data_IF_996898660898
#
_entry.id   IF_996898660898
#
_cell.length_a   1.000
_cell.length_b   1.000
_cell.length_c   1.000
_cell.angle_alpha   90.00
_cell.angle_beta   90.00
_cell.angle_gamma   90.00
#
_symmetry.space_group_name_H-M   'P 1'
#
loop_
_entity.id
_entity.type
_entity.pdbx_description
1 polymer ?
#
# COMPACT_ATOMS: atom_id res chain seq x y z
N UNK A 1 -26.26 -13.21 43.37
CA UNK A 1 -26.62 -11.86 42.33
C UNK A 1 -25.18 -10.88 42.38
N UNK A 2 -25.19 -10.57 41.33
CA UNK A 2 -24.48 -9.45 41.50
C UNK A 2 -25.39 -8.41 41.53
N UNK A 3 -24.35 -7.31 42.54
CA UNK A 3 -24.84 -5.73 42.67
C UNK A 3 -24.78 -4.83 41.90
N UNK A 4 -25.55 -3.56 41.75
CA UNK A 4 -25.60 -2.50 40.53
C UNK A 4 -23.91 -1.76 40.98
N UNK A 5 -23.36 -1.97 41.93
CA UNK A 5 -21.72 -1.30 42.44
C UNK A 5 -20.86 -2.34 42.04
N UNK A 6 -21.14 -3.91 41.91
CA UNK A 6 -20.51 -4.69 41.25
C UNK A 6 -20.07 -4.35 39.53
N UNK A 7 -21.49 -4.47 39.28
CA UNK A 7 -21.47 -3.95 37.43
C UNK A 7 -20.79 -2.50 37.17
N UNK A 8 -21.26 -1.39 38.28
CA UNK A 8 -20.34 -0.24 38.34
C UNK A 8 -19.06 -0.14 38.10
N UNK A 9 -18.72 -1.16 38.93
CA UNK A 9 -17.11 -1.09 39.51
C UNK A 9 -16.21 -2.03 38.51
N UNK A 10 -16.70 -2.77 37.77
CA UNK A 10 -16.05 -3.16 36.24
C UNK A 10 -16.48 -2.29 34.98
N UNK A 11 -17.84 -1.83 35.16
CA UNK A 11 -17.56 -0.73 33.91
C UNK A 11 -16.46 1.07 34.37
N UNK A 12 -16.06 0.92 35.19
CA UNK A 12 -15.67 2.18 36.12
C UNK A 12 -14.00 1.58 35.80
N UNK A 13 -13.39 0.07 36.13
CA UNK A 13 -11.98 0.21 36.41
C UNK A 13 -11.89 -1.52 36.27
N UNK A 14 -12.41 -1.99 35.18
CA UNK A 14 -12.35 -3.25 34.28
C UNK A 14 -12.23 -4.41 35.18
N UNK A 15 -12.46 -3.99 37.00
CA UNK A 15 -12.40 -4.78 37.90
C UNK A 15 -13.77 -5.71 38.09
N UNK A 16 -13.45 -6.86 37.78
CA UNK A 16 -15.10 -7.95 38.23
C UNK A 16 -15.26 -8.04 39.67
N UNK A 17 -16.54 -7.47 39.89
CA UNK A 17 -16.91 -8.14 41.30
C UNK A 17 -17.39 -9.10 41.45
N UNK A 18 -17.98 -8.86 42.52
CA UNK A 18 -17.74 -10.31 43.48
C UNK A 18 -19.38 -11.22 43.34
N UNK A 19 -20.05 -12.56 42.77
CA UNK A 19 -21.04 -12.84 42.69
C UNK A 19 -21.59 -13.17 44.29
N UNK A 20 -22.59 -12.57 45.23
CA UNK A 20 -23.08 -12.87 46.20
C UNK A 20 -23.74 -13.94 46.21
N UNK A 21 -23.49 -15.28 46.89
CA UNK A 21 -24.19 -16.28 47.20
C UNK A 21 -25.18 -16.77 48.13
N UNK A 22 -24.94 -15.92 48.88
CA UNK A 22 -26.62 -15.20 49.76
C UNK A 22 -27.61 -15.34 49.16
N UNK A 23 -28.99 -15.93 49.65
CA UNK A 23 -29.97 -16.08 49.07
C UNK A 23 -31.31 -14.98 49.15
N UNK A 24 -30.82 -13.94 48.43
CA UNK A 24 -32.22 -12.59 48.19
C UNK A 24 -33.81 -13.19 48.13
N UNK A 25 -33.51 -12.85 49.55
CA UNK A 25 -35.60 -12.75 50.10
C UNK A 25 -36.55 -11.70 49.19
N UNK A 26 -36.97 -12.79 48.14
CA UNK A 26 -38.08 -11.74 47.32
C UNK A 26 -39.27 -11.27 48.01
N UNK A 27 -39.28 -10.69 48.05
CA UNK A 27 -41.03 -9.77 48.63
C UNK A 27 -41.98 -10.42 47.75
N UNK A 28 -43.08 -11.11 48.76
CA UNK A 28 -43.79 -12.57 48.29
C UNK A 28 -44.99 -12.03 47.26
N UNK A 29 -44.89 -10.98 46.66
CA UNK A 29 -45.97 -10.06 45.80
C UNK A 29 -45.20 -9.29 44.44
N UNK A 30 -44.85 -9.41 43.51
CA UNK A 30 -44.09 -8.62 42.50
C UNK A 30 -44.97 -9.32 41.33
N UNK A 31 -44.33 -8.14 39.91
CA UNK A 31 -44.87 -8.31 38.66
C UNK A 31 -44.88 -9.95 38.05
N UNK A 32 -45.35 -10.68 37.54
CA UNK A 32 -45.37 -11.78 36.98
C UNK A 32 -44.53 -12.20 35.79
N UNK A 33 -44.07 -10.90 35.32
CA UNK A 33 -43.96 -11.02 34.08
C UNK A 33 -42.31 -10.20 34.52
N UNK A 34 -40.86 -10.58 33.82
CA UNK A 34 -39.84 -9.91 33.93
C UNK A 34 -39.92 -8.82 32.83
N UNK A 35 -39.82 -7.65 33.29
CA UNK A 35 -39.64 -6.33 32.45
C UNK A 35 -38.23 -6.01 31.62
N UNK A 36 -37.25 -6.21 32.43
CA UNK A 36 -35.92 -5.91 32.60
C UNK A 36 -34.69 -7.45 32.85
N UNK A 37 -33.31 -7.36 32.45
CA UNK A 37 -32.55 -8.00 32.55
C UNK A 37 -31.98 -8.16 34.11
N UNK A 38 -31.64 -9.49 34.05
CA UNK A 38 -30.98 -9.84 35.67
C UNK A 38 -29.54 -9.08 35.75
N UNK A 39 -29.63 -8.99 37.01
CA UNK A 39 -27.48 -8.23 36.99
C UNK A 39 -26.83 -9.37 36.83
N UNK A 40 -27.09 -10.49 36.66
CA UNK A 40 -25.74 -11.91 36.38
C UNK A 40 -26.27 -11.80 34.92
N UNK A 41 -26.76 -11.74 34.40
CA UNK A 41 -27.31 -11.84 32.79
C UNK A 41 -26.08 -10.22 32.19
N UNK A 42 -26.64 -9.33 32.94
CA UNK A 42 -25.83 -7.97 32.55
C UNK A 42 -24.31 -8.15 32.75
N UNK A 43 -24.08 -9.01 33.80
CA UNK A 43 -22.57 -9.06 34.38
C UNK A 43 -21.89 -10.22 33.19
N UNK A 44 -22.48 -10.84 32.24
CA UNK A 44 -22.09 -11.82 31.32
C UNK A 44 -21.96 -10.99 30.06
N UNK A 45 -22.32 -10.12 30.07
CA UNK A 45 -22.24 -8.88 28.79
C UNK A 45 -21.24 -8.32 29.02
N UNK A 46 -20.76 -7.88 29.92
CA UNK A 46 -19.74 -6.86 29.95
C UNK A 46 -18.36 -7.32 29.39
N UNK A 47 -17.63 -6.20 29.36
CA UNK A 47 -16.10 -6.50 28.60
C UNK A 47 -15.54 -7.07 29.81
N UNK A 48 -14.70 -7.87 29.60
CA UNK A 48 -13.50 -8.66 30.34
C UNK A 48 -12.68 -7.35 30.49
N UNK A 49 -11.27 -7.97 31.33
CA UNK A 49 -9.68 -7.14 31.12
C UNK A 49 -9.32 -8.30 29.76
N UNK A 50 -8.97 -7.76 28.85
CA UNK A 50 -7.92 -8.04 28.18
C UNK A 50 -6.19 -7.58 27.70
N UNK A 51 -5.48 -7.89 29.05
CA UNK A 51 -4.27 -7.12 28.57
C UNK A 51 -3.31 -7.71 27.88
N UNK A 52 -3.79 -8.81 27.43
CA UNK A 52 -2.85 -9.75 26.22
C UNK A 52 -3.35 -9.47 24.81
N UNK A 53 -4.40 -9.43 24.40
CA UNK A 53 -4.96 -8.94 23.13
C UNK A 53 -5.92 -7.13 22.88
N UNK A 54 -6.01 -7.23 23.70
CA UNK A 54 -6.67 -5.57 23.93
C UNK A 54 -6.23 -4.33 23.52
N UNK A 55 -6.72 -4.26 22.24
CA UNK A 55 -6.40 -3.21 21.45
C UNK A 55 -5.83 -1.50 22.51
N UNK A 56 -4.39 -0.95 21.92
CA UNK A 56 -4.33 -0.07 22.17
C UNK A 56 -4.37 1.14 21.36
N UNK A 57 -4.11 2.46 22.03
CA UNK A 57 -4.56 3.78 20.73
C UNK A 57 -3.71 3.76 20.01
N UNK A 58 -2.49 3.42 19.56
CA UNK A 58 -1.41 3.06 18.93
C UNK A 58 -2.21 1.83 17.85
N UNK A 59 -3.01 1.05 17.66
CA UNK A 59 -3.85 0.13 17.27
C UNK A 59 -4.73 0.68 16.42
N UNK A 60 -5.25 1.82 16.88
CA UNK A 60 -6.98 2.71 16.32
C UNK A 60 -6.64 3.62 15.65
N UNK A 61 -7.46 3.95 14.24
CA UNK A 61 -6.84 5.22 13.34
C UNK A 61 -7.00 6.62 14.11
N UNK A 62 -6.46 7.18 13.83
CA UNK A 62 -6.29 9.06 14.95
C UNK A 62 -7.46 9.64 14.54
N UNK A 63 -8.34 10.09 15.99
CA UNK A 63 -9.14 10.50 15.93
C UNK A 63 -10.97 9.25 16.29
N UNK A 64 -10.52 8.17 16.25
CA UNK A 64 -11.33 7.39 16.72
C UNK A 64 -11.66 6.74 17.64
N UNK A 65 -12.85 6.42 18.16
CA UNK A 65 -12.71 6.48 19.51
C UNK A 65 -13.41 4.74 19.74
N UNK A 66 -12.75 4.00 21.12
CA UNK A 66 -13.01 2.83 21.16
C UNK A 66 -13.77 2.32 22.49
N UNK A 67 -13.78 1.47 22.96
CA UNK A 67 -13.65 1.05 24.06
C UNK A 67 -12.56 0.27 24.85
N UNK A 68 -11.61 0.17 25.54
CA UNK A 68 -10.24 0.14 25.61
C UNK A 68 -10.30 -1.30 26.43
N UNK A 69 -9.57 -2.27 26.73
CA UNK A 69 -9.87 -3.41 27.61
C UNK A 69 -8.62 -3.99 28.03
N UNK A 70 -7.11 -3.02 27.93
CA UNK A 70 -6.25 -3.08 28.74
C UNK A 70 -5.91 -2.45 29.90
N UNK A 71 -5.34 -2.99 30.87
CA UNK A 71 -5.00 -2.39 32.18
C UNK A 71 -4.09 -0.67 32.42
N UNK A 72 -4.57 0.55 32.65
CA UNK A 72 -4.06 1.61 32.33
C UNK A 72 -4.92 2.33 31.06
N UNK A 73 -5.99 1.79 30.20
CA UNK A 73 -6.09 2.31 29.13
C UNK A 73 -7.77 1.56 29.32
N UNK A 74 -8.23 1.51 30.21
CA UNK A 74 -9.80 0.78 30.43
C UNK A 74 -11.20 2.04 30.12
N UNK A 75 -11.68 1.73 29.49
CA UNK A 75 -13.15 2.51 29.21
C UNK A 75 -12.96 3.53 27.84
N UNK A 76 -13.34 4.74 27.65
CA UNK A 76 -13.10 5.11 26.43
C UNK A 76 -11.92 5.72 25.86
N UNK A 77 -11.48 5.20 24.83
CA UNK A 77 -10.01 5.19 24.50
C UNK A 77 -10.43 6.45 22.82
N UNK A 78 -9.39 6.98 22.49
CA UNK A 78 -9.30 7.71 21.34
C UNK A 78 -7.57 7.07 20.54
N UNK A 79 -7.93 6.97 18.98
CA UNK A 79 -7.18 6.09 18.61
C UNK A 79 -5.98 7.27 18.05
N UNK A 80 -4.78 6.40 18.45
CA UNK A 80 -3.33 7.33 18.08
C UNK A 80 -2.69 6.87 17.00
N UNK A 81 -3.21 5.72 16.17
CA UNK A 81 -1.90 4.88 15.03
C UNK A 81 -1.25 6.06 14.37
N UNK A 82 -0.64 5.87 14.47
CA UNK A 82 0.98 6.15 13.55
C UNK A 82 0.77 6.43 11.96
N UNK A 83 0.83 7.27 11.38
CA UNK A 83 1.29 7.07 9.72
C UNK A 83 2.30 6.67 9.64
N UNK A 84 2.63 5.00 8.69
CA UNK A 84 3.93 4.62 8.93
C UNK A 84 4.89 5.79 7.51
N UNK A 85 3.71 6.31 6.73
CA UNK A 85 4.52 7.11 6.05
C UNK A 85 4.79 6.19 4.74
N UNK A 86 5.47 6.80 3.30
CA UNK A 86 6.02 5.81 2.12
C UNK A 86 7.19 6.05 2.91
N UNK A 87 7.61 6.80 3.70
CA UNK A 87 9.00 6.72 4.22
C UNK A 87 10.05 5.18 4.27
N UNK A 88 10.73 5.06 3.11
CA UNK A 88 11.73 3.79 2.93
C UNK A 88 11.51 3.17 1.52
N UNK A 89 9.92 3.23 1.19
CA UNK A 89 9.16 2.26 0.44
C UNK A 89 9.68 3.28 -1.12
N UNK A 90 10.56 2.33 -1.67
CA UNK A 90 10.84 2.99 -3.38
C UNK A 90 11.03 1.71 -4.49
N UNK A 91 10.46 2.57 -5.21
CA UNK A 91 10.25 1.45 -6.43
C UNK A 91 11.40 1.04 -6.97
N UNK A 92 11.93 -0.06 -6.48
CA UNK A 92 13.20 -0.88 -7.09
C UNK A 92 12.89 -1.80 -7.93
N UNK A 93 13.88 -2.74 -8.90
CA UNK A 93 14.23 -3.80 -9.78
C UNK A 93 13.69 -5.11 -8.36
N UNK A 94 13.57 -5.08 -7.57
CA UNK A 94 13.12 -5.63 -6.46
C UNK A 94 12.07 -4.95 -5.62
N UNK A 95 11.20 -6.76 -5.28
CA UNK A 95 9.98 -6.28 -4.26
C UNK A 95 10.63 -5.79 -2.69
N UNK A 96 9.67 -4.64 -2.63
CA UNK A 96 10.15 -3.96 -1.31
C UNK A 96 8.80 -4.33 -0.03
N UNK A 97 8.62 -5.28 0.47
CA UNK A 97 7.84 -5.49 2.14
C UNK A 97 7.61 -4.52 2.71
N UNK A 98 6.39 -3.73 2.32
CA UNK A 98 5.87 -2.53 3.49
C UNK A 98 6.04 -2.99 4.96
N UNK A 99 6.44 -2.28 6.32
CA UNK A 99 5.90 -2.90 7.58
C UNK A 99 4.26 -3.07 7.32
N UNK A 100 3.87 -3.83 8.02
CA UNK A 100 2.37 -3.43 8.44
C UNK A 100 1.84 -2.04 9.32
N UNK A 101 0.64 -1.78 8.63
CA UNK A 101 0.58 -0.37 9.56
C UNK A 101 -0.58 0.15 8.56
N UNK A 102 -1.09 1.65 9.10
CA UNK A 102 -1.25 2.72 8.20
C UNK A 102 -0.21 3.74 7.77
N UNK A 103 -0.70 3.71 6.34
CA UNK A 103 -0.07 4.50 5.39
C UNK A 103 -1.42 5.71 5.06
N UNK A 104 -1.04 7.14 4.45
CA UNK A 104 -1.47 8.05 4.20
C UNK A 104 -0.61 9.08 3.45
N UNK A 105 -1.58 10.09 2.50
CA UNK A 105 -0.66 10.41 1.55
C UNK A 105 -0.45 9.74 0.46
N UNK A 106 -0.29 10.54 -1.19
CA UNK A 106 0.17 10.09 -2.34
C UNK A 106 1.30 9.37 -2.25
N UNK A 107 1.31 8.03 -3.22
CA UNK A 107 2.67 8.07 -3.96
C UNK A 107 2.51 8.05 -5.23
N UNK A 108 3.53 8.90 -5.63
CA UNK A 108 3.82 9.60 -6.62
C UNK A 108 4.69 8.65 -7.52
N UNK A 109 4.05 8.86 -8.82
CA UNK A 109 4.72 7.65 -9.67
C UNK A 109 5.75 8.56 -10.59
N UNK A 110 6.40 7.68 -11.24
CA UNK A 110 7.41 8.80 -11.81
C UNK A 110 6.94 9.06 -13.42
N UNK A 111 6.99 10.38 -13.58
CA UNK A 111 6.37 11.23 -14.69
C UNK A 111 6.79 10.19 -16.12
N UNK A 112 8.12 10.07 -16.54
CA UNK A 112 9.02 9.47 -17.03
C UNK A 112 8.86 8.14 -17.23
N UNK A 113 7.43 6.95 -16.73
CA UNK A 113 7.34 5.95 -16.77
C UNK A 113 6.09 6.10 -17.97
N UNK A 114 6.87 6.09 -19.15
CA UNK A 114 5.88 6.81 -20.85
C UNK A 114 6.50 6.07 -21.46
N UNK A 115 5.24 5.02 -22.67
CA UNK A 115 6.13 4.10 -23.69
C UNK A 115 7.05 4.84 -24.65
N UNK A 116 7.22 5.98 -24.52
CA UNK A 116 7.92 7.09 -25.22
C UNK A 116 9.45 7.12 -24.66
N UNK A 117 9.56 6.53 -23.06
CA UNK A 117 11.25 6.09 -22.69
C UNK A 117 11.69 5.01 -22.10
N UNK A 118 10.81 4.12 -22.40
CA UNK A 118 10.95 2.73 -22.34
C UNK A 118 10.90 1.95 -23.62
N UNK A 119 12.48 1.13 -23.84
CA UNK A 119 12.76 0.98 -25.02
C UNK A 119 11.77 -0.14 -25.33
N UNK A 120 11.66 -0.62 -27.12
CA UNK A 120 10.66 -1.83 -27.47
C UNK A 120 11.13 -3.02 -27.20
N UNK A 121 9.52 -3.73 -26.87
CA UNK A 121 9.76 -5.01 -26.40
C UNK A 121 9.85 -4.88 -25.18
N UNK A 122 9.58 -3.64 -24.35
CA UNK A 122 10.33 -4.14 -22.89
C UNK A 122 9.06 -3.64 -21.98
N UNK A 123 8.53 -4.42 -21.19
CA UNK A 123 7.18 -3.91 -20.37
C UNK A 123 7.49 -3.19 -18.87
N UNK A 124 7.42 -2.44 -18.82
CA UNK A 124 7.54 -2.04 -16.56
C UNK A 124 6.09 -1.77 -16.63
N UNK A 125 6.02 -2.24 -15.19
CA UNK A 125 4.90 -2.00 -14.58
C UNK A 125 3.28 -1.95 -16.12
N UNK A 126 3.34 -2.57 -16.67
CA UNK A 126 2.23 -2.65 -17.73
C UNK A 126 2.07 -1.59 -19.13
N UNK A 127 3.40 -0.65 -18.68
CA UNK A 127 3.81 0.34 -19.46
C UNK A 127 4.87 -0.26 -20.67
N UNK A 128 4.13 -0.43 -22.15
CA UNK A 128 5.02 -1.47 -23.17
C UNK A 128 6.00 0.10 -23.54
N UNK A 129 6.67 -0.58 -23.96
CA UNK A 129 8.14 0.63 -24.95
C UNK A 129 7.56 1.13 -26.38
N UNK A 130 8.10 1.74 -26.83
CA UNK A 130 7.69 2.36 -28.03
C UNK A 130 9.00 1.42 -28.93
N UNK A 131 7.94 1.14 -30.28
CA UNK A 131 8.94 -0.12 -31.07
C UNK A 131 10.09 0.96 -31.45
N UNK A 132 10.15 2.52 -31.58
CA UNK A 132 11.10 3.29 -32.32
C UNK A 132 12.09 3.36 -31.32
N UNK A 133 12.25 3.53 -29.76
CA UNK A 133 12.90 3.19 -28.46
C UNK A 133 13.69 2.17 -29.02
N UNK A 134 15.22 2.15 -29.51
CA UNK A 134 15.90 0.89 -29.10
C UNK A 134 17.36 1.50 -28.75
N UNK A 135 17.63 -0.21 -28.54
CA UNK A 135 19.39 0.12 -28.36
C UNK A 135 19.91 0.43 -29.13
N UNK A 136 20.92 1.39 -29.64
CA UNK A 136 21.83 1.66 -30.89
C UNK A 136 23.02 1.21 -30.61
N UNK A 137 23.35 0.78 -29.57
CA UNK A 137 24.97 0.10 -29.41
C UNK A 137 25.35 -1.41 -30.13
N UNK A 138 26.50 -0.69 -30.51
CA UNK A 138 27.03 -1.99 -31.72
C UNK A 138 28.82 -1.67 -31.96
N UNK A 139 29.40 -2.98 -31.39
CA UNK A 139 30.83 -3.10 -31.74
C UNK A 139 31.20 -2.38 -33.17
N UNK A 140 30.46 -2.70 -34.21
CA UNK A 140 30.70 -2.03 -35.73
C UNK A 140 29.72 -1.38 -36.12
N UNK A 141 29.77 0.05 -35.19
CA UNK A 141 29.22 1.44 -35.45
C UNK A 141 28.84 2.00 -37.16
N UNK A 142 28.21 2.51 -38.13
CA UNK A 142 28.16 2.66 -38.68
C UNK A 142 28.74 3.87 -39.10
N UNK A 143 29.75 4.96 -39.61
CA UNK A 143 30.32 5.73 -39.96
C UNK A 143 29.77 6.87 -40.94
N UNK A 144 29.90 7.96 -40.48
CA UNK A 144 29.58 8.99 -41.62
C UNK A 144 30.01 8.84 -43.14
N UNK A 145 31.14 7.92 -43.35
CA UNK A 145 31.51 7.15 -45.19
C UNK A 145 30.72 5.98 -45.36
N UNK A 146 30.25 5.72 -44.00
CA UNK A 146 28.88 4.59 -44.18
C UNK A 146 27.55 5.11 -45.14
N UNK A 147 27.38 5.80 -44.72
CA UNK A 147 26.13 6.45 -44.97
C UNK A 147 25.60 7.40 -46.10
N UNK A 148 25.20 7.54 -47.13
CA UNK A 148 24.63 8.46 -48.38
C UNK A 148 24.56 9.59 -47.28
N UNK A 149 25.16 10.55 -48.50
CA UNK A 149 25.33 12.39 -47.92
C UNK A 149 23.55 12.35 -48.06
N UNK A 150 23.17 13.41 -46.99
CA UNK A 150 22.27 13.84 -46.58
C UNK A 150 21.10 13.00 -46.10
N UNK A 151 21.70 12.00 -45.29
CA UNK A 151 20.68 10.99 -44.67
C UNK A 151 21.34 10.85 -43.49
N UNK A 152 20.49 10.40 -42.35
CA UNK A 152 20.60 10.36 -40.80
C UNK A 152 20.69 8.98 -40.53
N UNK A 153 21.62 8.45 -39.71
CA UNK A 153 21.28 7.36 -38.77
C UNK A 153 21.69 7.31 -37.57
N UNK A 154 20.98 6.69 -36.62
CA UNK A 154 21.67 6.62 -34.99
C UNK A 154 22.82 5.64 -34.95
N UNK A 155 23.65 5.81 -34.06
CA UNK A 155 24.76 4.28 -33.69
C UNK A 155 25.44 4.95 -32.62
N UNK A 156 25.25 3.79 -31.56
CA UNK A 156 25.92 4.22 -30.11
C UNK A 156 25.08 5.27 -29.51
N UNK A 157 24.19 5.86 -29.52
CA UNK A 157 23.16 7.05 -28.51
C UNK A 157 23.75 8.37 -29.78
N UNK A 158 24.34 8.16 -31.19
CA UNK A 158 25.02 9.47 -31.18
C UNK A 158 24.32 9.34 -33.28
N UNK A 159 23.68 11.05 -33.50
CA UNK A 159 23.21 10.77 -34.49
C UNK A 159 24.28 11.24 -35.73
N UNK A 160 24.75 10.36 -36.55
CA UNK A 160 25.66 10.13 -37.66
C UNK A 160 25.12 10.60 -38.78
N UNK A 161 25.33 11.80 -39.81
CA UNK A 161 24.79 12.35 -40.68
C UNK A 161 25.66 11.72 -41.89
N UNK A 162 25.65 11.33 -43.03
CA UNK A 162 26.26 10.36 -44.10
C UNK A 162 27.05 11.44 -45.07
N UNK A 163 28.24 11.01 -45.44
CA UNK A 163 28.99 11.60 -46.06
C UNK A 163 29.22 10.96 -47.64
N UNK A 164 29.03 9.65 -47.41
CA UNK A 164 29.64 8.95 -48.65
C UNK A 164 28.56 9.77 -50.04
N UNK A 165 29.36 10.15 -50.99
CA UNK A 165 29.16 10.34 -52.43
C UNK A 165 27.83 9.62 -53.31
N UNK A 166 26.90 9.60 -53.29
CA UNK A 166 25.84 8.87 -54.12
C UNK A 166 26.68 8.36 -55.58
N UNK A 167 26.63 7.72 -55.58
CA UNK A 167 27.78 6.62 -57.00
C UNK A 167 26.11 6.74 -57.77
N UNK A 168 25.59 8.17 -58.36
CA UNK A 168 24.66 8.18 -59.12
C UNK A 168 25.35 7.32 -60.45
N UNK A 169 25.53 6.42 -60.95
CA UNK A 169 25.85 5.89 -61.84
C UNK A 169 25.22 6.15 -63.86
N UNK A 170 25.67 7.73 -63.53
CA UNK A 170 25.07 7.84 -64.95
C UNK A 170 26.00 7.58 -66.15
N UNK A 171 25.83 6.95 -67.30
CA UNK A 171 27.14 6.57 -68.44
C UNK A 171 27.23 5.21 -68.56
N UNK A 172 26.48 4.12 -68.00
CA UNK A 172 26.58 2.53 -68.49
C UNK A 172 25.89 2.77 -69.57
N UNK A 173 26.64 2.83 -71.20
CA UNK A 173 26.37 2.36 -71.75
C UNK A 173 26.63 1.39 -72.23
N UNK A 174 26.48 -0.01 -72.56
CA UNK A 174 26.30 -1.45 -73.16
C UNK A 174 27.17 -0.95 -74.46
N UNK A 175 28.56 -0.60 -74.79
CA UNK A 175 29.16 -0.86 -75.59
C UNK A 175 28.55 -2.33 -76.52
N UNK A 176 28.25 -2.57 -77.08
CA UNK A 176 28.46 -3.73 -78.29
C UNK A 176 29.54 -4.63 -78.58
N UNK A 177 29.94 -5.69 -78.07
CA UNK A 177 31.27 -6.33 -77.75
C UNK A 177 31.92 -6.47 -79.96
N UNK A 178 32.88 -6.13 -79.97
CA UNK A 178 33.50 -6.27 -81.01
C UNK A 178 33.82 -7.77 -81.53
#
# INVERSE_FOLDING_TARGET
MYTLTDIYNQLSTGTVGTKRTTTFGEPASGPTSATGQTLNAIQTMLPALDAAQGAVAADVFPGKTFWGLTSGAWGLQTGSMSSNNFSGLSCGASNTTPTSGYYTGTLTGDADLVTANIVGGVNIFGVSGKSEVVDTYTTIAATAGDIVSGKVAFANGLTVTGSMSSNNFSGLSCGASN
#
